data_IF_070725047551
#
_entry.id   IF_070725047551
#
_cell.length_a   1.000
_cell.length_b   1.000
_cell.length_c   1.000
_cell.angle_alpha   90.00
_cell.angle_beta   90.00
_cell.angle_gamma   90.00
#
_symmetry.space_group_name_H-M   'P 1'
#
loop_
_entity.id
_entity.type
_entity.pdbx_description
1 polymer ?
#
# COMPACT_ATOMS: atom_id res chain seq x y z
N UNK A 1 6.67 -46.71 19.19
CA UNK A 1 6.43 -45.97 17.86
C UNK A 1 7.34 -44.48 17.98
N UNK A 2 8.78 -44.57 17.56
CA UNK A 2 9.46 -43.39 17.53
C UNK A 2 9.36 -42.45 16.24
N UNK A 3 8.98 -41.55 16.87
CA UNK A 3 8.76 -40.19 15.89
C UNK A 3 10.31 -39.78 14.94
N UNK A 4 10.49 -40.10 13.64
CA UNK A 4 11.92 -39.68 13.10
C UNK A 4 11.90 -38.13 13.28
N UNK A 5 12.76 -37.63 13.63
CA UNK A 5 12.71 -36.11 13.67
C UNK A 5 12.72 -35.36 12.55
N UNK A 6 11.96 -35.05 11.91
CA UNK A 6 11.83 -34.05 10.62
C UNK A 6 13.35 -32.86 10.82
N UNK A 7 14.07 -33.53 9.29
CA UNK A 7 15.41 -32.93 8.86
C UNK A 7 14.82 -30.94 9.13
N UNK A 8 16.15 -30.39 9.61
CA UNK A 8 15.88 -28.92 9.24
C UNK A 8 15.50 -28.71 8.24
N UNK A 9 14.69 -27.89 7.75
CA UNK A 9 14.27 -27.27 6.34
C UNK A 9 15.25 -25.56 6.40
N UNK A 10 16.34 -26.21 5.59
CA UNK A 10 17.35 -24.62 5.40
C UNK A 10 16.26 -23.45 4.65
N UNK A 11 15.98 -22.93 5.67
CA UNK A 11 15.73 -21.62 5.36
C UNK A 11 16.20 -20.73 4.25
N UNK A 12 16.05 -21.23 3.36
CA UNK A 12 17.05 -19.75 2.53
C UNK A 12 16.73 -18.21 2.70
N UNK A 13 17.81 -17.59 3.83
CA UNK A 13 17.93 -16.21 3.81
C UNK A 13 18.69 -15.52 2.86
N UNK A 14 18.15 -15.10 1.90
CA UNK A 14 18.06 -14.52 0.20
C UNK A 14 18.61 -12.95 1.63
N UNK A 15 20.07 -12.79 1.29
CA UNK A 15 20.57 -11.78 1.74
C UNK A 15 20.75 -10.59 0.67
N UNK A 16 20.09 -9.75 0.00
CA UNK A 16 20.31 -8.81 -0.82
C UNK A 16 21.62 -7.94 -0.71
N UNK A 17 22.47 -8.11 -1.96
CA UNK A 17 23.59 -7.09 -1.63
C UNK A 17 23.11 -6.03 -1.30
N UNK A 18 24.40 -4.78 -0.30
CA UNK A 18 23.66 -4.03 -0.45
C UNK A 18 23.76 -2.75 -1.33
N UNK A 19 24.55 -3.17 -2.57
CA UNK A 19 24.65 -2.25 -3.99
C UNK A 19 23.33 -2.42 -4.78
N UNK A 20 23.18 -3.81 -4.69
CA UNK A 20 21.63 -4.52 -5.11
C UNK A 20 20.72 -3.92 -4.70
N UNK A 21 20.89 -4.08 -3.52
CA UNK A 21 19.39 -2.86 -2.48
C UNK A 21 19.37 -1.58 -3.03
N UNK A 22 20.68 -1.15 -3.54
CA UNK A 22 20.71 0.67 -3.53
C UNK A 22 20.42 0.94 -4.74
N UNK A 23 20.86 0.05 -5.89
CA UNK A 23 20.52 -0.14 -7.42
C UNK A 23 18.91 0.23 -7.39
N UNK A 24 18.49 -0.96 -6.96
CA UNK A 24 16.61 -1.36 -6.76
C UNK A 24 16.43 -0.23 -6.34
N UNK A 25 16.34 0.33 -4.98
CA UNK A 25 15.40 1.46 -4.29
C UNK A 25 15.72 2.62 -5.32
N UNK A 26 16.75 2.72 -6.23
CA UNK A 26 17.19 3.85 -7.31
C UNK A 26 16.04 3.93 -8.05
N UNK A 27 15.73 3.23 -8.20
CA UNK A 27 14.88 2.43 -9.93
C UNK A 27 13.67 2.40 -9.72
N UNK A 28 13.15 3.63 -10.12
CA UNK A 28 11.67 3.77 -10.44
C UNK A 28 10.86 2.49 -11.04
N UNK A 29 11.53 2.07 -11.91
CA UNK A 29 10.90 0.96 -12.80
C UNK A 29 10.57 -0.40 -12.16
N UNK A 30 11.25 -0.35 -10.88
CA UNK A 30 11.15 -1.67 -9.98
C UNK A 30 10.17 -1.82 -8.74
N UNK A 31 10.03 -0.16 -8.68
CA UNK A 31 8.91 0.39 -7.60
C UNK A 31 7.59 0.37 -8.44
N UNK A 32 7.79 0.71 -9.70
CA UNK A 32 6.50 0.39 -10.54
C UNK A 32 6.57 -0.92 -10.56
N UNK A 33 6.94 -1.91 -11.37
CA UNK A 33 6.88 -3.23 -10.87
C UNK A 33 6.04 -3.62 -9.78
N UNK A 34 6.41 -3.49 -8.29
CA UNK A 34 5.89 -3.73 -7.26
C UNK A 34 4.47 -3.57 -7.18
N UNK A 35 4.47 -2.22 -7.68
CA UNK A 35 3.07 -1.29 -7.11
C UNK A 35 2.15 -1.93 -8.51
N UNK A 36 2.33 -2.34 -10.19
CA UNK A 36 1.34 -2.83 -10.24
C UNK A 36 1.28 -4.68 -10.52
N UNK A 37 2.31 -4.89 -9.41
CA UNK A 37 2.30 -6.52 -9.30
C UNK A 37 1.48 -6.56 -7.58
N UNK A 38 1.31 -5.26 -6.95
CA UNK A 38 0.20 -5.18 -5.60
C UNK A 38 -1.27 -5.12 -6.16
N UNK A 39 -1.23 -4.53 -7.16
CA UNK A 39 -2.92 -3.75 -7.44
C UNK A 39 -3.45 -5.38 -8.18
N UNK A 40 -2.48 -5.90 -8.75
CA UNK A 40 -2.92 -7.21 -8.87
C UNK A 40 -3.32 -7.81 -8.26
N UNK A 41 -2.49 -8.12 -7.27
CA UNK A 41 -3.07 -8.78 -5.58
C UNK A 41 -4.19 -8.30 -5.61
N UNK A 42 -4.44 -6.89 -5.25
CA UNK A 42 -5.54 -6.36 -5.05
C UNK A 42 -6.89 -6.85 -5.77
N UNK A 43 -6.98 -6.67 -7.21
CA UNK A 43 -7.92 -7.31 -8.02
C UNK A 43 -8.38 -9.04 -7.55
N UNK A 44 -7.21 -9.66 -7.49
CA UNK A 44 -7.92 -10.92 -6.81
C UNK A 44 -8.32 -10.98 -5.93
N UNK A 45 -8.10 -10.11 -5.19
CA UNK A 45 -8.99 -10.28 -2.81
C UNK A 45 -10.13 -9.52 -3.56
N UNK A 46 -10.04 -8.57 -4.72
CA UNK A 46 -11.43 -7.80 -4.92
C UNK A 46 -12.44 -8.63 -5.15
N UNK A 47 -12.21 -9.59 -6.04
CA UNK A 47 -12.77 -10.32 -7.19
C UNK A 47 -13.35 -11.56 -5.66
N UNK A 48 -12.37 -11.97 -4.70
CA UNK A 48 -13.15 -12.24 -3.30
C UNK A 48 -13.60 -12.26 -2.61
N UNK A 49 -13.78 -11.02 -2.36
CA UNK A 49 -14.62 -9.96 -1.61
C UNK A 49 -16.07 -9.60 -1.98
N UNK A 50 -16.24 -9.50 -3.66
CA UNK A 50 -17.34 -9.70 -4.56
C UNK A 50 -18.24 -10.50 -4.11
N UNK A 51 -17.60 -12.03 -4.31
CA UNK A 51 -18.10 -13.11 -4.21
C UNK A 51 -18.63 -12.89 -3.11
N UNK A 52 -17.64 -12.96 -2.01
CA UNK A 52 -18.18 -13.48 -0.60
C UNK A 52 -19.51 -12.56 -0.10
N UNK A 53 -19.57 -11.28 -0.51
CA UNK A 53 -20.34 -10.02 -0.26
C UNK A 53 -22.19 -10.61 -1.39
N UNK A 54 -22.02 -11.53 -1.92
CA UNK A 54 -23.13 -11.96 -3.00
C UNK A 54 -23.47 -12.62 -2.26
N UNK A 55 -22.94 -13.61 -1.46
CA UNK A 55 -22.94 -15.30 -0.87
C UNK A 55 -23.86 -14.54 0.93
N UNK A 56 -23.85 -13.10 0.83
CA UNK A 56 -23.98 -12.50 2.68
C UNK A 56 -25.94 -12.15 2.01
N UNK A 57 -26.10 -12.00 0.93
CA UNK A 57 -27.62 -12.08 0.47
C UNK A 57 -28.58 -12.63 0.29
N UNK A 58 -29.34 -13.34 1.13
CA UNK A 58 -29.75 -14.41 1.06
C UNK A 58 -31.17 -14.31 -0.07
N UNK A 59 -31.02 -14.97 -1.08
CA UNK A 59 -31.81 -14.71 -2.34
C UNK A 59 -33.23 -15.18 -2.41
N UNK A 60 -33.73 -15.56 -1.00
CA UNK A 60 -34.89 -15.80 -1.07
C UNK A 60 -35.51 -14.45 -0.33
N UNK A 61 -35.22 -14.38 0.82
CA UNK A 61 -35.72 -13.64 1.88
C UNK A 61 -35.31 -12.59 1.68
N UNK A 62 -34.24 -11.72 0.78
CA UNK A 62 -33.36 -10.94 0.79
C UNK A 62 -32.70 -10.19 1.62
N UNK A 63 -32.49 -11.18 3.18
CA UNK A 63 -31.87 -10.66 4.35
C UNK A 63 -30.82 -10.71 4.11
N UNK A 64 -29.52 -9.83 5.11
CA UNK A 64 -28.68 -9.97 4.89
C UNK A 64 -27.97 -11.01 5.84
N UNK A 65 -27.18 -11.91 5.76
CA UNK A 65 -26.60 -12.48 6.94
C UNK A 65 -25.27 -11.97 7.16
N UNK A 66 -24.93 -11.56 8.34
CA UNK A 66 -24.35 -10.55 9.20
C UNK A 66 -22.44 -11.29 9.54
N UNK A 67 -22.82 -12.83 9.80
CA UNK A 67 -21.41 -13.38 10.12
C UNK A 67 -20.78 -13.52 8.39
N UNK A 68 -21.18 -14.06 7.25
CA UNK A 68 -21.15 -13.61 6.13
C UNK A 68 -20.29 -12.20 5.33
N UNK A 69 -21.38 -11.54 5.87
CA UNK A 69 -20.70 -9.85 5.68
C UNK A 69 -19.56 -9.57 6.35
N UNK A 70 -19.48 -9.87 7.80
CA UNK A 70 -18.51 -10.01 8.29
C UNK A 70 -17.05 -10.14 7.63
N UNK A 71 -17.08 -11.75 6.99
CA UNK A 71 -16.20 -12.55 6.38
C UNK A 71 -15.71 -11.20 5.06
N UNK A 72 -16.70 -11.28 4.29
CA UNK A 72 -16.96 -10.39 3.15
C UNK A 72 -16.07 -9.06 3.71
N UNK A 73 -16.06 -8.27 4.89
CA UNK A 73 -15.73 -6.77 4.59
C UNK A 73 -14.32 -7.09 5.45
N UNK A 74 -13.69 -8.57 6.06
CA UNK A 74 -12.17 -8.94 6.65
C UNK A 74 -11.25 -8.62 5.09
N UNK A 75 -12.29 -9.55 3.84
CA UNK A 75 -11.60 -9.43 2.67
C UNK A 75 -11.59 -7.79 1.84
N UNK A 76 -12.62 -7.18 1.81
CA UNK A 76 -12.83 -5.70 1.71
C UNK A 76 -10.99 -4.91 2.26
N UNK A 77 -11.15 -5.34 3.16
CA UNK A 77 -9.55 -4.57 4.29
C UNK A 77 -8.88 -4.84 3.75
N UNK A 78 -8.54 -6.44 3.66
CA UNK A 78 -7.09 -6.90 3.19
C UNK A 78 -7.06 -6.42 1.30
N UNK A 79 -8.08 -6.02 0.56
CA UNK A 79 -8.39 -5.85 -0.42
C UNK A 79 -7.46 -4.22 -0.85
N UNK A 80 -8.12 -3.24 0.05
CA UNK A 80 -8.22 -2.30 0.74
C UNK A 80 -6.32 -1.51 1.19
N UNK A 81 -6.20 -2.19 1.88
CA UNK A 81 -4.55 -2.34 1.94
C UNK A 81 -3.75 -2.77 1.05
N UNK A 82 -3.87 -3.71 0.08
CA UNK A 82 -3.11 -3.67 -1.05
C UNK A 82 -3.12 -2.88 -1.80
N UNK A 83 -4.09 -2.49 -2.65
CA UNK A 83 -4.37 -1.12 -3.53
C UNK A 83 -3.81 -0.12 -2.86
N UNK A 84 -3.84 0.38 -1.51
CA UNK A 84 -3.08 1.52 -0.77
C UNK A 84 -1.33 1.28 -0.53
N UNK A 85 -1.30 0.44 -0.84
CA UNK A 85 0.22 -0.06 -0.61
C UNK A 85 0.46 -0.38 -2.09
N UNK A 86 -0.16 -0.26 -3.21
CA UNK A 86 0.55 0.15 -4.64
C UNK A 86 0.24 0.90 -5.28
N UNK A 87 -0.83 2.48 -4.57
CA UNK A 87 -0.27 3.73 -4.62
C UNK A 87 0.92 4.36 -3.85
N UNK A 88 1.02 3.54 -2.84
CA UNK A 88 2.42 3.84 -1.99
C UNK A 88 3.38 3.98 -2.81
N UNK A 89 3.60 2.48 -3.46
CA UNK A 89 5.10 2.25 -3.76
C UNK A 89 4.63 2.99 -5.60
N UNK A 90 3.78 3.52 -6.16
CA UNK A 90 3.77 4.34 -7.35
C UNK A 90 4.28 5.82 -6.85
N UNK A 91 3.57 6.61 -6.38
CA UNK A 91 3.95 7.57 -5.61
C UNK A 91 5.34 7.46 -5.19
N UNK A 92 5.84 6.77 -4.36
CA UNK A 92 7.42 6.44 -3.83
C UNK A 92 8.29 6.76 -5.26
N UNK A 93 8.04 5.11 -6.32
CA UNK A 93 8.84 5.27 -7.26
C UNK A 93 9.04 6.98 -8.10
N UNK A 94 7.50 7.60 -8.59
CA UNK A 94 7.65 8.73 -8.92
C UNK A 94 8.45 9.83 -8.03
N UNK A 95 8.29 10.16 -6.91
CA UNK A 95 9.76 10.68 -6.38
C UNK A 95 11.03 10.54 -6.42
N UNK A 96 10.95 8.91 -6.50
CA UNK A 96 12.36 8.72 -6.85
C UNK A 96 13.11 9.14 -8.45
N UNK A 97 11.80 9.29 -9.45
CA UNK A 97 11.94 9.59 -11.16
C UNK A 97 12.10 10.92 -11.15
N UNK A 98 10.98 12.18 -10.17
CA UNK A 98 11.37 12.78 -10.71
C UNK A 98 12.48 13.78 -9.49
N UNK A 99 12.42 13.27 -8.61
CA UNK A 99 12.87 14.02 -7.25
C UNK A 99 13.96 13.35 -6.89
N UNK A 100 15.05 12.66 -7.22
CA UNK A 100 16.33 11.92 -7.13
C UNK A 100 17.13 12.25 -6.18
N UNK A 101 17.18 13.58 -6.07
CA UNK A 101 17.99 14.14 -4.93
C UNK A 101 17.37 14.15 -3.49
N UNK A 102 16.21 14.28 -3.46
CA UNK A 102 15.20 14.53 -2.82
C UNK A 102 15.10 13.08 -1.65
N UNK A 103 15.67 11.96 -1.97
CA UNK A 103 16.01 10.41 -1.65
C UNK A 103 17.27 10.23 -1.03
N UNK A 104 17.02 10.34 0.40
CA UNK A 104 18.67 10.12 1.06
C UNK A 104 18.36 8.45 1.60
N UNK A 105 19.80 7.79 1.65
CA UNK A 105 19.90 6.83 1.96
C UNK A 105 21.59 6.31 2.63
N UNK A 106 21.20 5.87 4.17
CA UNK A 106 21.78 5.52 5.14
C UNK A 106 22.88 4.18 4.70
N UNK A 107 23.66 4.45 5.23
CA UNK A 107 25.12 3.16 4.32
C UNK A 107 26.21 2.72 5.47
N UNK A 108 26.17 1.44 5.51
CA UNK A 108 27.37 1.40 6.49
C UNK A 108 28.59 0.89 5.43
N UNK A 109 29.74 1.13 6.18
CA UNK A 109 30.89 0.65 5.68
C UNK A 109 31.96 0.39 6.46
N UNK A 110 32.30 -0.80 5.58
CA UNK A 110 33.61 -1.82 6.79
C UNK A 110 35.02 -0.62 6.95
N UNK A 111 35.73 -1.12 7.79
CA UNK A 111 37.19 -0.35 7.58
C UNK A 111 37.96 -0.64 6.51
N UNK A 112 37.69 -0.95 5.68
CA UNK A 112 38.14 -1.21 4.27
C UNK A 112 37.42 -0.36 3.61
N UNK A 113 36.48 0.23 3.82
CA UNK A 113 35.44 1.45 2.32
C UNK A 113 34.39 0.28 1.79
N UNK A 114 34.23 -1.51 1.98
CA UNK A 114 33.26 -2.55 1.66
C UNK A 114 31.92 -1.38 2.18
N UNK A 115 30.40 -1.63 1.54
CA UNK A 115 29.54 -1.49 1.65
C UNK A 115 28.95 -3.17 2.67
N UNK A 116 28.52 -2.67 3.90
CA UNK A 116 27.49 -4.26 4.60
C UNK A 116 26.46 -3.48 4.81
N UNK A 117 26.16 -2.30 4.90
CA UNK A 117 24.36 -2.34 4.91
C UNK A 117 23.89 -0.97 3.82
N UNK A 118 22.86 -0.94 3.88
CA UNK A 118 22.33 0.31 3.02
C UNK A 118 20.66 0.00 3.34
N UNK A 119 20.20 1.24 3.90
CA UNK A 119 18.80 1.95 3.81
C UNK A 119 18.25 2.95 3.23
N UNK A 120 16.97 2.56 2.66
CA UNK A 120 16.41 4.60 2.72
C UNK A 120 16.19 5.05 3.77
N UNK A 121 16.90 6.08 3.97
CA UNK A 121 16.35 6.46 5.06
C UNK A 121 15.15 7.80 4.84
N UNK A 122 15.01 8.21 3.75
CA UNK A 122 14.34 9.39 3.26
C UNK A 122 13.88 9.03 1.98
N UNK A 123 12.41 9.56 1.65
CA UNK A 123 11.73 9.65 0.33
C UNK A 123 11.11 11.16 0.15
N UNK A 124 11.86 11.81 -0.72
CA UNK A 124 11.16 13.18 -0.60
C UNK A 124 11.76 14.06 0.30
N UNK A 125 11.07 15.53 1.03
CA UNK A 125 11.62 16.54 1.67
C UNK A 125 10.91 15.90 2.80
N UNK A 126 9.76 15.38 3.40
CA UNK A 126 9.61 14.65 4.74
C UNK A 126 10.46 13.66 5.73
N UNK A 127 10.94 13.87 6.36
CA UNK A 127 11.52 12.92 7.82
C UNK A 127 10.06 12.23 8.41
N UNK A 128 9.66 12.86 8.48
CA UNK A 128 8.14 12.19 9.07
C UNK A 128 6.96 11.91 8.41
N UNK A 129 6.69 10.36 8.53
CA UNK A 129 5.40 9.54 8.13
C UNK A 129 5.86 9.32 6.62
N UNK A 130 7.18 8.01 6.53
CA UNK A 130 7.39 7.40 4.84
C UNK A 130 5.66 6.75 4.36
N UNK A 131 4.25 6.81 5.03
CA UNK A 131 3.45 6.28 4.56
C UNK A 131 1.95 7.28 4.60
N UNK A 132 1.81 8.73 4.68
CA UNK A 132 1.35 9.20 4.60
C UNK A 132 1.30 9.60 2.74
N UNK A 133 0.20 8.94 2.38
CA UNK A 133 -0.16 9.29 0.84
C UNK A 133 -0.62 10.47 0.37
N UNK A 134 -1.33 11.68 0.86
CA UNK A 134 -1.40 12.70 0.68
C UNK A 134 -0.33 13.26 0.52
N UNK A 135 0.51 13.27 1.80
CA UNK A 135 1.98 14.21 1.12
C UNK A 135 2.84 13.41 0.28
N UNK A 136 2.95 12.10 0.45
CA UNK A 136 3.35 11.56 -1.42
C UNK A 136 3.45 12.06 -2.66
N UNK A 137 1.37 11.93 -2.49
CA UNK A 137 1.49 12.58 -3.65
C UNK A 137 1.28 14.26 -4.51
N UNK A 138 1.72 14.95 -2.65
CA UNK A 138 1.93 16.73 -3.13
C UNK A 138 3.59 16.48 -3.29
N UNK A 139 4.42 15.87 -3.00
CA UNK A 139 6.09 15.82 -3.15
C UNK A 139 5.82 14.93 -4.58
N UNK A 140 5.12 14.19 -5.18
CA UNK A 140 5.58 13.59 -6.33
C UNK A 140 4.34 15.00 -7.64
N UNK A 141 3.99 15.64 -7.15
CA UNK A 141 3.59 16.90 -7.93
C UNK A 141 2.05 16.16 -8.68
N UNK A 142 1.71 15.23 -8.31
CA UNK A 142 0.30 14.79 -9.22
C UNK A 142 -0.89 15.15 -8.24
N UNK A 143 -0.26 15.86 -6.88
CA UNK A 143 -1.49 16.68 -6.46
C UNK A 143 -0.92 18.21 -6.40
N UNK A 144 -1.68 18.62 -6.65
CA UNK A 144 -1.66 20.60 -6.63
C UNK A 144 -1.75 20.67 -5.23
N UNK A 145 -1.18 21.89 -4.65
CA UNK A 145 -1.30 22.59 -3.11
C UNK A 145 -2.93 23.06 -3.12
N UNK A 146 -3.62 22.39 -2.17
CA UNK A 146 -5.17 22.93 -2.57
C UNK A 146 -6.13 22.14 -3.01
N UNK A 147 -5.74 21.88 -4.13
CA UNK A 147 -6.16 21.05 -5.07
C UNK A 147 -7.37 19.72 -4.98
N UNK A 148 -8.28 19.14 -5.25
CA UNK A 148 -8.88 17.55 -5.66
C UNK A 148 -8.92 17.49 -4.03
N UNK A 149 -9.63 18.15 -3.20
CA UNK A 149 -10.28 17.76 -2.16
C UNK A 149 -10.67 16.04 -2.04
N UNK A 150 -11.62 15.31 -3.20
CA UNK A 150 -12.15 13.93 -2.42
C UNK A 150 -10.49 13.55 -3.10
N UNK A 151 -9.81 13.35 -3.62
CA UNK A 151 -8.50 13.26 -3.92
C UNK A 151 -7.62 12.59 -2.66
N UNK A 152 -7.76 13.79 -1.78
CA UNK A 152 -7.07 14.04 -0.67
C UNK A 152 -8.00 13.23 0.49
N UNK A 153 -8.91 13.01 0.27
CA UNK A 153 -9.67 12.40 1.44
C UNK A 153 -9.06 11.02 0.97
N UNK A 154 -9.85 10.50 -0.26
CA UNK A 154 -9.48 9.04 -0.47
C UNK A 154 -7.82 8.44 -0.55
N UNK A 155 -6.74 8.94 -0.42
CA UNK A 155 -5.35 9.32 -0.04
C UNK A 155 -5.15 9.16 1.27
N UNK A 156 -5.87 9.96 1.96
CA UNK A 156 -6.05 10.18 3.40
C UNK A 156 -6.91 8.71 4.38
N UNK A 157 -8.04 8.00 3.58
CA UNK A 157 -7.97 6.61 4.15
C UNK A 157 -7.02 5.64 3.77
N UNK A 158 -6.57 6.07 2.64
CA UNK A 158 -5.81 4.47 1.95
C UNK A 158 -4.26 4.40 3.07
N UNK A 159 -4.08 5.87 3.60
CA UNK A 159 -2.88 6.04 4.27
C UNK A 159 -3.16 5.40 5.77
N UNK A 160 -5.26 5.60 6.42
CA UNK A 160 -5.16 4.57 7.33
C UNK A 160 -5.39 3.04 7.08
N UNK A 161 -5.78 3.00 5.68
CA UNK A 161 -5.82 1.21 5.82
C UNK A 161 -4.18 0.64 5.97
N UNK A 162 -3.55 1.52 5.49
CA UNK A 162 -1.66 1.09 5.49
C UNK A 162 -1.60 0.72 6.81
N UNK A 163 -1.87 1.96 7.77
CA UNK A 163 -1.47 1.60 9.05
C UNK A 163 -2.25 0.81 9.51
N UNK A 164 -3.41 1.18 9.76
CA UNK A 164 -4.38 -0.06 10.32
C UNK A 164 -5.31 -1.32 10.14
N UNK A 165 -5.99 -0.63 9.42
CA UNK A 165 -7.00 -1.53 8.66
C UNK A 165 -6.85 -2.98 8.44
N UNK A 166 -5.59 -2.63 7.68
CA UNK A 166 -5.28 -4.21 7.19
C UNK A 166 -4.33 -5.29 7.82
N UNK A 167 -4.10 -4.83 9.11
CA UNK A 167 -3.05 -5.23 9.86
C UNK A 167 -3.57 -5.41 11.30
N UNK A 168 -4.56 -5.18 11.91
CA UNK A 168 -5.20 -4.54 13.37
C UNK A 168 -6.88 -5.17 12.73
N UNK A 169 -7.37 -5.97 13.70
CA UNK A 169 -8.45 -5.85 14.10
C UNK A 169 -9.18 -4.25 14.63
N UNK A 170 -8.11 -3.75 15.36
CA UNK A 170 -8.81 -2.38 16.05
C UNK A 170 -7.24 -1.70 15.83
N UNK A 171 -7.76 0.20 15.51
CA UNK A 171 -6.59 0.91 15.87
C UNK A 171 -5.54 0.80 17.10
N UNK A 172 -4.54 1.48 17.16
CA UNK A 172 -3.94 1.50 18.72
C UNK A 172 -5.00 2.53 19.60
N UNK A 173 -5.83 3.47 19.05
CA UNK A 173 -6.27 4.04 20.23
C UNK A 173 -7.55 4.48 19.83
N UNK A 174 -8.71 4.90 20.36
CA UNK A 174 -10.21 4.73 20.07
C UNK A 174 -10.22 6.73 19.12
N UNK A 175 -8.82 7.19 19.39
CA UNK A 175 -8.56 8.94 18.45
C UNK A 175 -8.24 8.27 17.39
N UNK A 176 -8.14 7.36 17.07
CA UNK A 176 -7.11 6.74 15.81
C UNK A 176 -7.80 6.17 14.78
N UNK A 177 -9.31 6.36 14.48
CA UNK A 177 -9.83 6.57 13.84
C UNK A 177 -10.21 6.97 12.61
N UNK A 178 -10.47 6.86 11.40
CA UNK A 178 -10.72 7.47 10.35
C UNK A 178 -12.13 8.13 10.06
N UNK A 179 -11.30 9.95 10.40
CA UNK A 179 -12.80 10.74 10.74
C UNK A 179 -12.68 11.29 8.94
N UNK A 180 -13.61 10.92 8.13
CA UNK A 180 -14.23 11.45 6.90
C UNK A 180 -13.88 13.34 6.75
N UNK A 181 -13.61 14.03 6.07
CA UNK A 181 -13.22 15.33 5.34
C UNK A 181 -14.70 15.66 4.82
N UNK A 182 -15.33 14.78 4.57
CA UNK A 182 -16.83 15.25 3.95
C UNK A 182 -16.80 15.24 2.62
N UNK A 183 -15.73 14.88 2.05
CA UNK A 183 -15.35 15.69 0.29
C UNK A 183 -16.29 14.05 -0.47
N UNK A 184 -15.74 12.92 0.22
CA UNK A 184 -16.27 11.78 -0.47
C UNK A 184 -17.64 11.09 0.59
N UNK A 185 -18.57 10.54 -0.12
CA UNK A 185 -19.47 9.80 0.73
C UNK A 185 -19.31 8.38 1.33
N UNK A 186 -19.34 8.16 2.78
CA UNK A 186 -18.98 7.10 3.22
C UNK A 186 -19.10 5.77 2.53
N UNK A 187 -19.93 5.31 1.71
CA UNK A 187 -20.31 3.95 1.27
C UNK A 187 -18.84 4.17 0.78
N UNK A 188 -18.51 5.21 -0.34
CA UNK A 188 -17.32 5.48 -1.34
C UNK A 188 -15.92 4.89 -0.72
N UNK A 189 -16.23 4.53 -0.08
CA UNK A 189 -14.69 4.17 0.63
C UNK A 189 -14.42 2.70 0.91
N UNK A 190 -15.70 1.81 0.56
CA UNK A 190 -16.16 0.22 0.78
C UNK A 190 -16.20 0.41 -0.70
N UNK A 191 -17.54 -0.26 -1.40
CA UNK A 191 -17.93 -0.98 -2.67
C UNK A 191 -17.50 -0.30 -3.42
N UNK A 192 -17.18 0.75 -3.23
CA UNK A 192 -16.44 1.64 -4.78
C UNK A 192 -14.90 1.91 -4.99
N UNK A 193 -14.38 1.91 -3.35
CA UNK A 193 -12.98 2.09 -3.56
C UNK A 193 -12.23 2.00 -4.50
N UNK A 194 -12.28 0.30 -4.94
CA UNK A 194 -11.45 0.53 -6.11
C UNK A 194 -11.50 1.68 -7.51
N UNK A 195 -13.29 1.58 -8.00
CA UNK A 195 -13.58 2.50 -8.87
C UNK A 195 -12.94 3.93 -8.28
N UNK A 196 -12.47 4.43 -7.37
CA UNK A 196 -11.81 5.44 -6.89
C UNK A 196 -10.28 5.39 -7.01
N UNK A 197 -9.08 4.27 -7.05
CA UNK A 197 -8.61 3.94 -6.86
C UNK A 197 -7.95 3.49 -8.05
N UNK A 198 -8.37 2.75 -8.88
CA UNK A 198 -7.88 2.29 -9.83
C UNK A 198 -7.79 3.82 -11.04
N UNK A 199 -8.30 4.97 -11.29
CA UNK A 199 -8.21 6.27 -11.96
C UNK A 199 -6.74 6.47 -11.62
N UNK A 200 -6.84 7.01 -10.71
CA UNK A 200 -5.54 7.28 -9.37
C UNK A 200 -4.43 6.86 -9.95
N UNK A 201 -4.35 5.41 -9.70
CA UNK A 201 -2.74 4.48 -10.23
C UNK A 201 -2.44 4.40 -11.76
N UNK A 202 -3.69 4.53 -12.78
CA UNK A 202 -3.23 4.46 -13.90
C UNK A 202 -2.79 5.97 -14.20
N UNK A 203 -2.90 7.30 -13.63
CA UNK A 203 -2.83 8.36 -13.99
C UNK A 203 -1.26 8.29 -13.19
N UNK A 204 -0.78 7.56 -12.08
CA UNK A 204 0.62 7.89 -11.68
C UNK A 204 1.29 7.18 -12.37
N UNK A 205 0.79 5.37 -12.62
CA UNK A 205 1.90 4.97 -14.00
C UNK A 205 2.00 5.47 -15.00
N UNK A 206 1.36 6.38 -15.63
CA UNK A 206 1.57 6.87 -16.94
C UNK A 206 2.62 8.04 -17.07
N UNK A 207 2.76 8.66 -15.57
CA UNK A 207 3.66 9.55 -15.01
C UNK A 207 5.04 8.81 -14.72
N UNK A 208 4.90 7.65 -14.35
CA UNK A 208 5.81 6.71 -14.52
C UNK A 208 6.17 6.22 -15.69
N UNK A 209 5.47 6.27 -16.98
CA UNK A 209 6.28 5.62 -18.12
C UNK A 209 6.57 6.45 -18.70
N UNK A 210 6.19 8.19 -18.61
CA UNK A 210 6.59 9.17 -19.55
C UNK A 210 8.30 9.49 -19.51
#
# INVERSE_FOLDING_TARGET
MGTKPCPPTDFFIFKVKPEEFLKKARDPSAWRAKAFSLRRSADVVWDAFSHRLLDAIDKETKSLNEDKLSEATDVLRNCQFLYSLAAECALKGLIIKLHPSDVTFETTVDGMGSLIDAKIKQIGKTRIDTHNLEKLAEISGILGVGGHAERRELLTFSTFCINWIGRYPVPLGTDSDFIPRGKLHAGLFNHYYRDLMDPFLDEVFEELDR
#
